data_IF_842120842182
#
_entry.id   IF_842120842182
#
_cell.length_a   1.000
_cell.length_b   1.000
_cell.length_c   1.000
_cell.angle_alpha   90.00
_cell.angle_beta   90.00
_cell.angle_gamma   90.00
#
_symmetry.space_group_name_H-M   'P 1'
#
loop_
_entity.id
_entity.type
_entity.pdbx_description
1 polymer ?
#
# COMPACT_ATOMS: atom_id res chain seq x y z
N UNK A 1 8.38 4.42 8.50
CA UNK A 1 8.56 3.18 7.70
C UNK A 1 7.65 3.40 6.66
N UNK A 2 8.23 2.63 5.30
CA UNK A 2 7.21 2.63 4.04
C UNK A 2 6.45 1.42 3.90
N UNK A 3 5.70 1.35 3.17
CA UNK A 3 4.93 0.05 2.29
C UNK A 3 5.58 0.29 0.96
N UNK A 4 6.15 -0.74 0.68
CA UNK A 4 6.37 -0.66 -0.97
C UNK A 4 6.20 -2.25 -1.76
N UNK A 5 5.47 -2.16 -2.54
CA UNK A 5 4.79 -2.78 -3.55
C UNK A 5 4.88 -2.72 -4.67
N UNK A 6 6.01 -3.91 -4.57
CA UNK A 6 6.10 -4.62 -6.35
C UNK A 6 5.63 -5.81 -6.72
N UNK A 7 5.78 -6.14 -8.32
CA UNK A 7 5.37 -7.18 -8.61
C UNK A 7 6.56 -7.25 -10.01
N UNK A 8 6.07 -8.47 -10.19
CA UNK A 8 7.07 -9.44 -11.26
C UNK A 8 7.06 -8.71 -12.87
N UNK A 9 8.17 -8.25 -13.15
CA UNK A 9 8.11 -7.36 -14.26
C UNK A 9 7.61 -8.22 -15.40
N UNK A 10 6.73 -7.23 -16.54
CA UNK A 10 6.47 -8.48 -18.05
C UNK A 10 5.93 -7.47 -18.46
N UNK A 11 6.06 -7.83 -19.67
CA UNK A 11 5.55 -7.01 -20.86
C UNK A 11 3.81 -6.85 -20.90
N UNK A 12 3.61 -5.07 -21.22
CA UNK A 12 2.70 -5.29 -21.22
C UNK A 12 1.58 -5.28 -22.50
N UNK A 13 1.30 -6.26 -23.34
CA UNK A 13 0.40 -5.86 -24.72
C UNK A 13 -0.25 -5.07 -25.07
N UNK A 14 -1.07 -4.45 -23.98
CA UNK A 14 -2.01 -3.62 -24.01
C UNK A 14 -1.33 -2.35 -24.33
N UNK A 15 0.10 -2.09 -24.23
CA UNK A 15 0.53 -0.72 -24.06
C UNK A 15 1.80 -1.17 -24.93
N UNK A 16 2.12 -1.85 -24.97
CA UNK A 16 3.30 -2.31 -26.02
C UNK A 16 4.33 -2.32 -25.87
N UNK A 17 4.52 -2.61 -24.08
CA UNK A 17 5.46 -2.04 -23.35
C UNK A 17 6.22 -2.84 -22.22
N UNK A 18 7.16 -2.81 -21.59
CA UNK A 18 7.77 -3.06 -20.76
C UNK A 18 6.92 -3.07 -19.49
N UNK A 19 6.18 -3.89 -18.03
CA UNK A 19 5.40 -3.50 -17.38
C UNK A 19 6.84 -3.40 -15.99
N UNK A 20 8.10 -2.50 -15.27
CA UNK A 20 8.51 -2.45 -14.54
C UNK A 20 8.66 -3.18 -12.90
N UNK A 21 6.84 -3.37 -13.40
CA UNK A 21 6.86 -3.89 -11.65
C UNK A 21 6.55 -3.46 -10.28
N UNK A 22 6.65 -1.87 -10.80
CA UNK A 22 6.90 -0.87 -9.47
C UNK A 22 5.19 -0.27 -9.28
N UNK A 23 4.79 -0.44 -7.96
CA UNK A 23 3.11 -0.20 -7.89
C UNK A 23 3.22 1.27 -7.03
N UNK A 24 4.15 1.23 -6.12
CA UNK A 24 4.36 2.42 -5.28
C UNK A 24 4.79 2.06 -3.81
N UNK A 25 5.82 3.49 -3.13
CA UNK A 25 5.87 3.48 -2.28
C UNK A 25 5.41 4.21 -1.47
N UNK A 26 4.76 3.92 -0.40
CA UNK A 26 4.05 5.13 1.06
C UNK A 26 4.37 5.35 2.11
N UNK A 27 4.59 6.50 2.53
CA UNK A 27 5.30 6.28 3.90
C UNK A 27 3.95 6.13 5.00
N UNK A 28 4.59 5.37 6.04
CA UNK A 28 3.77 5.68 7.33
C UNK A 28 4.11 6.86 8.64
N UNK A 29 3.26 8.17 7.93
CA UNK A 29 3.28 9.63 8.50
C UNK A 29 2.09 9.66 9.23
N UNK A 30 1.93 10.63 9.58
CA UNK A 30 0.77 11.48 10.00
C UNK A 30 1.19 12.93 9.86
N UNK A 31 0.53 14.10 9.34
CA UNK A 31 1.24 15.46 9.69
C UNK A 31 0.01 15.77 10.59
N UNK A 32 0.29 16.51 11.34
CA UNK A 32 0.27 17.38 12.51
C UNK A 32 0.85 19.05 12.42
N UNK A 33 0.15 19.58 13.11
CA UNK A 33 0.45 21.17 13.00
C UNK A 33 1.40 21.23 14.50
N UNK A 34 2.11 21.86 14.68
CA UNK A 34 2.98 21.76 15.31
C UNK A 34 2.20 22.89 17.31
N UNK A 35 2.15 21.64 18.40
CA UNK A 35 1.26 22.39 19.03
C UNK A 35 1.75 23.82 20.09
N UNK A 36 3.18 23.41 19.67
CA UNK A 36 3.64 24.37 20.74
C UNK A 36 4.87 24.80 19.94
N UNK A 37 5.36 26.25 20.21
CA UNK A 37 6.57 27.11 19.38
C UNK A 37 7.88 26.68 19.94
N UNK A 38 8.77 26.52 19.35
CA UNK A 38 10.04 25.88 19.32
C UNK A 38 10.81 26.87 18.60
N UNK A 39 12.20 27.04 19.18
CA UNK A 39 13.17 27.75 18.41
C UNK A 39 13.49 27.82 16.74
N UNK A 40 13.02 26.44 16.08
CA UNK A 40 13.28 25.70 15.17
C UNK A 40 11.55 25.54 14.40
N UNK A 41 10.72 25.82 15.06
CA UNK A 41 9.33 25.22 14.89
C UNK A 41 8.45 26.18 15.69
N UNK A 42 7.66 27.55 14.84
CA UNK A 42 6.85 27.98 15.70
C UNK A 42 5.88 27.17 15.21
N UNK A 43 4.79 27.26 16.31
CA UNK A 43 3.15 27.10 16.35
C UNK A 43 2.37 27.20 15.18
N UNK A 44 1.84 25.89 14.48
CA UNK A 44 1.24 25.92 13.90
C UNK A 44 2.03 25.46 12.14
N UNK A 45 3.49 25.33 12.59
CA UNK A 45 4.14 24.95 11.70
C UNK A 45 3.86 23.42 11.37
N UNK A 46 3.62 22.43 9.82
CA UNK A 46 3.70 21.34 9.82
C UNK A 46 4.67 20.59 10.01
N UNK A 47 4.58 19.69 10.94
CA UNK A 47 5.19 18.53 11.17
C UNK A 47 4.85 16.92 10.59
N UNK A 48 5.85 16.26 9.88
CA UNK A 48 5.55 15.18 9.67
C UNK A 48 5.91 14.37 10.85
N UNK A 49 5.54 13.55 11.16
CA UNK A 49 5.76 12.23 12.04
C UNK A 49 5.56 10.85 11.86
N UNK A 50 6.33 10.15 12.63
CA UNK A 50 6.09 8.43 12.05
C UNK A 50 5.02 7.68 13.17
N UNK A 51 4.54 7.00 11.84
CA UNK A 51 2.91 6.38 12.64
C UNK A 51 3.61 4.99 12.96
N UNK A 52 2.60 4.30 14.14
CA UNK A 52 2.99 3.00 14.74
C UNK A 52 2.38 2.45 13.90
N UNK A 53 2.73 1.02 13.11
CA UNK A 53 1.90 0.44 12.22
C UNK A 53 0.96 -0.38 12.85
N UNK A 54 -0.15 -0.73 12.82
CA UNK A 54 -1.08 -1.45 13.36
C UNK A 54 -1.80 -2.14 12.55
N UNK A 55 -2.30 -3.32 12.89
CA UNK A 55 -3.39 -3.66 12.04
C UNK A 55 -4.15 -3.09 10.89
N UNK A 56 -5.16 -2.04 11.48
CA UNK A 56 -5.66 -1.49 11.23
C UNK A 56 -5.15 -0.22 10.10
N UNK A 57 -3.93 0.50 10.47
CA UNK A 57 -3.19 1.33 9.77
C UNK A 57 -2.80 0.35 8.91
N UNK A 58 -2.32 -0.91 8.62
CA UNK A 58 -1.58 -1.87 7.58
C UNK A 58 -2.76 -1.84 6.54
N UNK A 59 -3.83 -2.51 7.42
CA UNK A 59 -5.30 -2.58 6.27
C UNK A 59 -5.76 -1.55 5.57
N UNK A 60 -5.86 -0.39 6.33
CA UNK A 60 -6.05 0.57 5.69
C UNK A 60 -4.76 1.53 4.52
N UNK A 61 -3.90 1.05 4.99
CA UNK A 61 -2.53 1.16 3.42
C UNK A 61 -2.84 0.73 2.05
N UNK A 62 -3.25 -0.96 2.65
CA UNK A 62 -3.65 -1.63 1.37
C UNK A 62 -4.39 -0.98 0.78
N UNK A 63 -6.00 -0.90 1.12
CA UNK A 63 -7.19 -0.81 0.93
C UNK A 63 -7.01 0.81 -0.20
N UNK A 64 -6.11 1.65 0.62
CA UNK A 64 -6.54 3.12 0.19
C UNK A 64 -5.49 3.32 -0.87
N UNK A 65 -3.83 2.76 -0.96
CA UNK A 65 -2.96 2.87 -1.91
C UNK A 65 -2.88 1.62 -2.78
N UNK A 66 -2.40 0.65 -1.82
CA UNK A 66 -1.87 -0.67 -2.69
C UNK A 66 -3.20 -1.55 -3.72
N UNK A 67 -4.08 -1.41 -3.37
CA UNK A 67 -4.95 -2.21 -4.10
C UNK A 67 -5.27 -1.40 -5.37
N UNK A 68 -5.67 0.22 -5.18
CA UNK A 68 -6.04 1.07 -6.37
C UNK A 68 -4.61 0.96 -6.85
N UNK A 69 -3.20 1.01 -6.88
CA UNK A 69 -1.96 1.18 -7.61
C UNK A 69 -2.09 -0.52 -8.38
N UNK A 70 -2.55 -1.30 -7.77
CA UNK A 70 -2.63 -2.76 -8.78
C UNK A 70 -3.71 -2.50 -9.94
N UNK A 71 -5.04 -2.06 -9.64
CA UNK A 71 -6.20 -1.88 -10.62
C UNK A 71 -5.52 -0.83 -11.79
N UNK A 72 -4.79 0.32 -11.14
CA UNK A 72 -4.16 1.37 -11.81
C UNK A 72 -3.34 0.40 -12.98
N UNK A 73 -1.99 0.23 -12.10
CA UNK A 73 -0.78 0.36 -13.01
C UNK A 73 -0.41 -1.12 -13.66
N UNK A 74 -1.21 -2.38 -13.11
CA UNK A 74 -0.71 -3.83 -13.71
C UNK A 74 -1.65 -4.29 -14.80
N UNK A 75 -0.09 -4.58 -16.26
CA UNK A 75 -1.04 -5.16 -17.05
C UNK A 75 -2.64 -5.81 -17.20
N UNK A 76 -3.29 -5.51 -18.04
CA UNK A 76 -4.59 -6.23 -18.02
C UNK A 76 -5.04 -7.81 -18.20
N UNK A 77 -3.61 -8.29 -18.78
CA UNK A 77 -3.45 -9.88 -18.67
C UNK A 77 -3.15 -10.38 -16.99
N UNK A 78 -2.77 -9.32 -17.04
CA UNK A 78 -1.96 -9.90 -15.04
C UNK A 78 -3.47 -9.75 -14.34
N UNK A 79 -4.41 -9.09 -14.32
CA UNK A 79 -5.57 -8.48 -13.80
C UNK A 79 -6.28 -9.40 -14.02
N UNK A 80 -6.47 -10.52 -15.18
CA UNK A 80 -7.24 -11.62 -15.53
C UNK A 80 -7.26 -12.52 -14.43
N UNK A 81 -5.96 -13.17 -13.73
CA UNK A 81 -5.84 -14.31 -12.87
C UNK A 81 -6.09 -13.56 -11.94
N UNK A 82 -5.89 -14.20 -10.35
CA UNK A 82 -6.22 -14.12 -9.11
C UNK A 82 -4.41 -13.07 -9.25
N UNK A 83 -4.54 -12.14 -8.17
CA UNK A 83 -3.46 -11.79 -7.73
C UNK A 83 -2.93 -12.06 -6.38
N UNK A 84 -1.62 -12.57 -6.83
CA UNK A 84 -1.37 -13.38 -5.02
C UNK A 84 -0.71 -12.21 -4.24
N UNK A 85 -0.96 -11.15 -3.29
CA UNK A 85 -0.03 -10.47 -2.48
C UNK A 85 0.73 -11.51 -1.43
N UNK A 86 2.09 -11.48 -1.40
CA UNK A 86 2.91 -11.90 -0.66
C UNK A 86 3.81 -10.78 0.44
N UNK A 87 3.31 -11.10 1.62
CA UNK A 87 4.23 -9.82 2.64
C UNK A 87 4.75 -11.16 4.03
N UNK A 88 5.87 -10.42 4.90
CA UNK A 88 6.45 -11.21 5.85
C UNK A 88 5.43 -11.38 6.63
N UNK A 89 5.84 -12.07 7.83
CA UNK A 89 4.86 -12.69 8.83
C UNK A 89 4.81 -11.62 10.06
N UNK A 90 5.13 -10.53 10.23
CA UNK A 90 5.21 -9.38 10.80
C UNK A 90 3.47 -9.39 11.53
N UNK A 91 3.50 -9.07 12.54
CA UNK A 91 2.22 -9.08 12.91
C UNK A 91 0.61 -8.25 12.97
N UNK A 92 1.06 -7.06 12.47
CA UNK A 92 -0.02 -6.41 11.64
C UNK A 92 -0.45 -6.92 10.47
N UNK A 93 0.57 -7.88 9.85
CA UNK A 93 -0.01 -8.42 8.24
C UNK A 93 -0.62 -9.51 8.64
N UNK A 94 -0.73 -10.67 9.71
CA UNK A 94 -1.44 -11.49 9.80
C UNK A 94 -3.39 -10.75 10.26
N UNK A 95 -3.26 -9.34 10.50
CA UNK A 95 -4.89 -9.57 10.12
C UNK A 95 -5.16 -8.72 9.15
N UNK A 96 -4.19 -8.93 7.62
CA UNK A 96 -4.66 -8.51 6.01
C UNK A 96 -4.89 -10.04 5.96
N UNK A 97 -6.40 -10.42 5.92
CA UNK A 97 -6.55 -11.60 5.08
C UNK A 97 -7.54 -11.33 4.11
N UNK A 98 -7.28 -12.77 2.45
CA UNK A 98 -8.44 -12.71 1.46
C UNK A 98 -9.83 -12.49 2.16
N UNK A 99 -10.05 -12.99 2.82
CA UNK A 99 -11.79 -12.73 3.32
C UNK A 99 -11.92 -11.39 3.97
N UNK A 100 -10.99 -10.71 4.50
CA UNK A 100 -10.92 -8.59 4.93
C UNK A 100 -11.46 -8.17 3.45
N UNK A 101 -10.23 -8.48 2.83
CA UNK A 101 -10.42 -7.95 1.06
C UNK A 101 -11.80 -8.23 0.53
N UNK A 102 -12.05 -9.23 0.64
CA UNK A 102 -13.42 -9.82 0.24
C UNK A 102 -14.53 -8.83 0.89
N UNK A 103 -15.26 -8.50 1.61
CA UNK A 103 -16.01 -7.98 2.87
C UNK A 103 -15.71 -6.53 2.47
N UNK A 104 -14.78 -6.37 2.05
CA UNK A 104 -14.37 -4.33 1.24
C UNK A 104 -14.11 -4.63 -0.41
N UNK A 105 -14.99 -5.20 -0.97
CA UNK A 105 -15.24 -5.30 -2.18
C UNK A 105 -13.95 -5.65 -3.01
N UNK A 106 -13.19 -6.25 -2.74
CA UNK A 106 -11.31 -6.38 -3.43
C UNK A 106 -11.84 -8.25 -3.96
N UNK A 107 -12.13 -7.79 -5.48
CA UNK A 107 -12.25 -9.16 -5.87
C UNK A 107 -10.53 -9.56 -6.75
N UNK A 108 -10.83 -11.16 -6.97
CA UNK A 108 -9.43 -11.44 -7.78
C UNK A 108 -8.07 -10.86 -7.27
N UNK A 109 -7.99 -10.92 -5.72
CA UNK A 109 -7.11 -10.36 -5.01
C UNK A 109 -6.70 -11.26 -3.81
N UNK A 110 -5.88 -11.75 -3.38
CA UNK A 110 -5.67 -13.05 -2.47
C UNK A 110 -4.62 -12.75 -1.73
N UNK A 111 -4.46 -12.88 -0.26
CA UNK A 111 -3.29 -12.76 0.51
C UNK A 111 -2.85 -14.19 0.57
N UNK A 112 -1.20 -14.70 0.26
CA UNK A 112 -0.42 -15.76 0.27
C UNK A 112 0.07 -15.72 1.24
N UNK A 113 0.50 -17.09 2.04
CA UNK A 113 1.32 -16.87 3.13
C UNK A 113 2.63 -16.72 2.56
#
# INVERSE_FOLDING_TARGET
>A
MFMAAVARPRYDYTKNRMFDGKLGVWPFVESTLAIRSSKNRPKGTPITSPTTVTGDVYRDMILRNVIPAIQAKMPAIGRRETINIQQDNAGPHQQLTTDFLRAHGVERIDIVP
#
